data_IF_770232113456
#
_entry.id   IF_770232113456
#
_cell.length_a   1.000
_cell.length_b   1.000
_cell.length_c   1.000
_cell.angle_alpha   90.00
_cell.angle_beta   90.00
_cell.angle_gamma   90.00
#
_symmetry.space_group_name_H-M   'P 1'
#
loop_
_entity.id
_entity.type
_entity.pdbx_description
1 polymer ?
#
# COMPACT_ATOMS: atom_id res chain seq x y z
N UNK A 1 -7.11 3.26 7.41
CA UNK A 1 -6.58 4.68 8.50
C UNK A 1 -6.98 5.69 8.21
N UNK A 2 -7.59 6.72 6.86
CA UNK A 2 -7.75 7.76 6.87
C UNK A 2 -8.27 8.59 7.99
N UNK A 3 -9.49 7.96 8.65
CA UNK A 3 -10.27 8.72 9.83
C UNK A 3 -9.41 8.90 10.64
N UNK A 4 -8.52 7.67 11.56
CA UNK A 4 -7.57 8.12 12.38
C UNK A 4 -6.33 9.28 12.08
N UNK A 5 -6.18 9.85 11.01
CA UNK A 5 -5.56 10.62 10.56
C UNK A 5 -6.01 12.00 10.99
N UNK A 6 -7.52 12.15 10.25
CA UNK A 6 -8.06 13.25 10.26
C UNK A 6 -8.39 13.64 12.17
N UNK A 7 -9.01 12.84 12.65
CA UNK A 7 -8.95 12.34 14.19
C UNK A 7 -7.68 13.32 14.62
N UNK A 8 -6.28 12.64 14.64
CA UNK A 8 -5.25 12.92 14.82
C UNK A 8 -4.76 14.23 14.47
N UNK A 9 -4.97 15.12 13.58
CA UNK A 9 -4.82 16.17 12.74
C UNK A 9 -3.35 16.01 11.96
N UNK A 10 -3.51 14.75 11.33
CA UNK A 10 -2.05 14.38 10.83
C UNK A 10 -1.98 14.22 9.39
N UNK A 11 -3.45 14.27 8.67
CA UNK A 11 -3.92 14.16 7.53
C UNK A 11 -2.81 14.86 6.55
N UNK A 12 -2.56 15.69 6.91
CA UNK A 12 -1.60 16.96 5.52
C UNK A 12 -0.77 16.86 5.65
N UNK A 13 -0.10 16.36 6.63
CA UNK A 13 1.32 15.76 6.44
C UNK A 13 1.49 14.18 5.87
N UNK A 14 0.54 13.76 5.98
CA UNK A 14 0.38 12.25 5.26
C UNK A 14 0.25 12.89 4.27
N UNK A 15 -0.82 13.40 3.42
CA UNK A 15 -0.97 13.64 1.80
C UNK A 15 0.41 14.46 1.33
N UNK A 16 0.72 15.25 1.61
CA UNK A 16 1.89 16.26 1.03
C UNK A 16 2.90 16.28 1.89
N UNK A 17 3.56 15.92 2.71
CA UNK A 17 4.88 16.01 3.51
C UNK A 17 5.05 16.67 4.16
N UNK A 18 5.93 17.36 5.13
CA UNK A 18 6.62 18.22 5.76
C UNK A 18 7.37 19.25 4.14
N UNK A 19 7.04 20.49 4.09
CA UNK A 19 7.70 21.55 3.15
C UNK A 19 9.02 21.79 3.85
N UNK A 20 9.97 21.99 2.65
CA UNK A 20 11.83 21.86 3.31
C UNK A 20 11.50 23.48 3.59
N UNK A 21 12.48 23.68 4.57
CA UNK A 21 13.22 25.09 4.88
C UNK A 21 13.93 25.83 4.06
N UNK A 22 13.67 26.67 3.74
CA UNK A 22 14.61 27.63 2.86
C UNK A 22 15.63 28.70 3.20
N UNK A 23 16.49 29.21 2.61
CA UNK A 23 17.98 29.33 3.39
C UNK A 23 17.88 30.50 4.48
N UNK A 24 16.78 31.33 4.14
CA UNK A 24 16.38 32.38 5.23
C UNK A 24 15.35 32.04 5.90
N UNK A 25 15.56 31.68 6.80
CA UNK A 25 13.81 31.41 7.88
C UNK A 25 13.84 31.52 9.04
N UNK A 26 13.17 32.86 8.78
CA UNK A 26 12.13 33.12 10.31
C UNK A 26 11.94 32.29 11.53
N UNK A 27 12.22 33.13 12.32
CA UNK A 27 11.84 32.31 13.81
C UNK A 27 9.51 31.92 13.67
N UNK A 28 8.71 32.02 13.01
CA UNK A 28 7.68 32.07 12.82
C UNK A 28 7.95 30.67 11.76
N UNK A 29 9.02 30.57 10.78
CA UNK A 29 9.13 29.50 10.25
C UNK A 29 9.37 28.19 10.84
N UNK A 30 10.33 28.02 11.53
CA UNK A 30 11.13 27.53 12.15
C UNK A 30 10.10 26.84 13.05
N UNK A 31 9.05 27.32 14.08
CA UNK A 31 8.06 27.13 15.15
C UNK A 31 7.06 26.56 14.24
N UNK A 32 6.47 26.62 13.15
CA UNK A 32 5.45 25.68 12.31
C UNK A 32 6.65 24.47 11.89
N UNK A 33 7.69 24.28 11.09
CA UNK A 33 8.47 23.35 10.62
C UNK A 33 8.65 22.34 12.27
N UNK A 34 8.21 22.90 12.78
CA UNK A 34 8.91 21.99 14.17
C UNK A 34 7.45 21.35 15.08
N UNK A 35 5.90 21.88 14.73
CA UNK A 35 5.45 21.84 14.26
C UNK A 35 4.86 20.40 13.55
N UNK A 36 5.05 20.86 12.69
CA UNK A 36 5.10 19.93 11.71
C UNK A 36 6.05 18.18 11.68
N UNK A 37 7.23 18.58 12.15
CA UNK A 37 8.01 17.45 12.75
C UNK A 37 6.83 16.72 14.09
N UNK A 38 6.61 17.31 14.56
CA UNK A 38 5.76 16.65 15.43
C UNK A 38 4.28 15.43 15.17
N UNK A 39 3.65 16.36 14.27
CA UNK A 39 3.18 15.88 13.80
C UNK A 39 3.18 14.03 12.83
N UNK A 40 4.10 14.75 12.25
CA UNK A 40 4.99 13.45 11.17
C UNK A 40 6.01 12.00 11.71
N UNK A 41 5.90 12.71 12.94
CA UNK A 41 6.54 11.68 14.25
C UNK A 41 5.07 10.40 14.79
N UNK A 42 4.08 11.28 14.92
CA UNK A 42 3.39 10.73 15.63
C UNK A 42 2.54 10.28 14.92
N UNK A 43 2.21 10.63 13.74
CA UNK A 43 1.79 10.08 12.36
C UNK A 43 2.50 8.38 11.94
N UNK A 44 4.09 8.25 12.16
CA UNK A 44 4.70 7.49 11.57
C UNK A 44 4.50 5.94 12.99
N UNK A 45 4.23 6.98 14.20
CA UNK A 45 3.88 6.09 15.63
C UNK A 45 2.24 5.03 14.93
N UNK A 46 1.11 6.24 14.47
CA UNK A 46 0.28 5.64 14.21
C UNK A 46 0.14 4.57 12.81
N UNK A 47 1.29 4.39 12.19
CA UNK A 47 1.14 3.60 10.99
C UNK A 47 1.48 2.38 11.72
N UNK A 48 2.80 2.50 12.13
CA UNK A 48 3.60 1.73 12.97
C UNK A 48 2.44 0.39 13.89
N UNK A 49 1.28 1.41 14.49
CA UNK A 49 -0.06 0.52 15.54
C UNK A 49 -0.74 -0.33 14.67
N UNK A 50 -0.86 -0.07 13.47
CA UNK A 50 -2.06 -0.55 12.02
C UNK A 50 -1.95 -1.01 10.80
N UNK A 51 -0.11 -1.14 10.70
CA UNK A 51 0.27 -1.96 9.92
C UNK A 51 0.85 -3.83 10.58
N UNK A 52 0.75 -4.21 9.67
CA UNK A 52 1.24 -6.34 10.30
C UNK A 52 2.85 -5.77 9.98
N UNK A 53 3.36 -7.10 10.44
CA UNK A 53 4.68 -7.20 10.66
C UNK A 53 5.72 -7.16 9.19
N UNK A 54 5.29 -7.76 8.30
CA UNK A 54 5.50 -7.66 7.05
C UNK A 54 5.84 -6.33 6.38
N UNK A 55 4.29 -5.47 6.64
CA UNK A 55 4.79 -3.93 5.99
C UNK A 55 5.37 -3.50 6.86
N UNK A 56 5.38 -3.68 8.52
CA UNK A 56 5.78 -3.25 9.47
C UNK A 56 8.27 -3.05 8.98
N UNK A 57 8.34 -4.12 8.59
CA UNK A 57 9.42 -4.42 8.35
C UNK A 57 10.07 -3.08 7.02
N UNK A 58 9.17 -3.01 6.40
CA UNK A 58 9.30 -2.27 5.15
C UNK A 58 9.43 -0.72 5.62
N UNK A 59 8.35 -0.38 6.36
CA UNK A 59 7.79 0.86 7.15
C UNK A 59 9.18 1.62 7.80
N UNK A 60 9.64 0.84 8.66
CA UNK A 60 10.72 1.24 9.52
C UNK A 60 11.72 2.59 9.06
N UNK A 61 12.35 1.63 7.96
CA UNK A 61 13.08 2.69 7.04
C UNK A 61 12.50 4.08 6.40
N UNK A 62 11.38 4.31 6.97
CA UNK A 62 10.95 5.42 6.14
C UNK A 62 11.51 6.76 7.12
N UNK A 63 11.98 7.43 7.18
CA UNK A 63 12.22 8.57 7.69
C UNK A 63 11.02 9.94 8.14
N UNK A 64 9.95 9.29 7.12
CA UNK A 64 8.87 10.57 7.34
C UNK A 64 7.64 9.40 7.16
N UNK A 65 6.77 10.05 7.39
CA UNK A 65 5.17 9.69 7.67
C UNK A 65 4.39 9.30 6.14
N UNK A 66 4.78 10.43 5.35
CA UNK A 66 4.51 10.26 4.13
C UNK A 66 5.27 9.18 3.37
N UNK A 67 6.87 8.97 3.40
CA UNK A 67 7.10 8.04 2.72
C UNK A 67 6.82 6.53 2.82
N UNK A 68 6.52 5.99 4.38
CA UNK A 68 6.28 5.47 5.34
C UNK A 68 4.29 5.27 4.47
N UNK A 69 3.72 5.89 4.84
CA UNK A 69 2.27 5.63 3.77
C UNK A 69 1.93 5.43 2.29
N UNK A 70 3.19 6.49 1.18
CA UNK A 70 3.33 5.74 0.29
C UNK A 70 3.49 4.43 -0.41
N UNK A 71 4.60 3.93 0.64
CA UNK A 71 5.40 2.35 0.93
C UNK A 71 4.37 1.69 0.99
N UNK A 72 3.35 1.79 2.02
CA UNK A 72 1.87 1.08 2.62
C UNK A 72 0.97 0.73 1.05
N UNK A 73 0.56 1.75 0.82
CA UNK A 73 -0.32 2.21 0.10
C UNK A 73 0.33 1.12 -1.42
N UNK A 74 1.57 1.46 -1.71
CA UNK A 74 2.47 1.10 -2.56
C UNK A 74 2.11 -0.90 -2.75
N UNK A 75 2.27 -1.38 -1.63
CA UNK A 75 2.20 -2.53 -1.15
C UNK A 75 1.25 -3.38 -0.98
N UNK A 76 0.02 -2.54 -0.66
CA UNK A 76 -1.28 -2.98 -1.00
C UNK A 76 -2.04 -3.14 -2.48
N UNK A 77 -1.50 -2.24 -2.77
CA UNK A 77 -1.75 -2.33 -4.69
C UNK A 77 -0.80 -3.37 -5.23
N UNK A 78 -0.04 -3.52 -4.89
CA UNK A 78 1.42 -4.92 -5.37
C UNK A 78 0.80 -6.25 -5.17
N UNK A 79 0.16 -6.44 -3.71
CA UNK A 79 -0.89 -7.84 -3.49
C UNK A 79 -2.11 -7.51 -4.27
N UNK A 80 -2.85 -6.79 -4.35
CA UNK A 80 -3.85 -6.82 -5.37
C UNK A 80 -4.03 -7.46 -6.88
N UNK A 81 -2.90 -6.61 -7.22
CA UNK A 81 -1.96 -7.20 -8.49
C UNK A 81 -1.51 -8.20 -8.74
N UNK A 82 -1.05 -8.89 -7.86
CA UNK A 82 -0.53 -10.25 -7.33
C UNK A 82 -1.50 -11.66 -7.73
N UNK A 83 -2.52 -10.94 -6.36
CA UNK A 83 -3.85 -11.75 -5.57
C UNK A 83 -4.67 -12.19 -7.77
N UNK A 84 -4.96 -10.75 -8.25
CA UNK A 84 -5.79 -10.84 -9.60
C UNK A 84 -5.14 -11.61 -10.38
N UNK A 85 -4.01 -11.78 -10.43
CA UNK A 85 -2.74 -12.15 -11.73
C UNK A 85 -2.56 -13.90 -11.61
N UNK A 86 -2.59 -14.01 -10.33
CA UNK A 86 -2.70 -15.77 -9.90
C UNK A 86 -4.32 -16.14 -9.61
N UNK A 87 -4.97 -16.03 -9.92
CA UNK A 87 -6.52 -16.03 -10.25
C UNK A 87 -6.54 -16.06 -11.56
N UNK A 88 -6.20 -15.04 -12.13
CA UNK A 88 -6.53 -15.23 -13.47
C UNK A 88 -5.83 -16.54 -14.53
N UNK A 89 -4.11 -16.77 -13.95
CA UNK A 89 -3.40 -18.07 -14.24
C UNK A 89 -4.44 -19.31 -13.95
N UNK A 90 -5.06 -19.52 -12.74
CA UNK A 90 -5.78 -20.79 -11.97
C UNK A 90 -6.68 -20.28 -13.39
N UNK A 91 -7.73 -19.57 -13.56
CA UNK A 91 -8.90 -19.55 -14.90
C UNK A 91 -8.02 -20.11 -16.30
N UNK A 92 -7.21 -19.80 -16.43
CA UNK A 92 -6.50 -20.12 -17.62
C UNK A 92 -5.94 -21.86 -17.77
N UNK A 93 -5.69 -22.39 -16.58
CA UNK A 93 -5.49 -23.80 -16.34
C UNK A 93 -6.91 -24.35 -16.04
N UNK A 94 -7.62 -24.16 -15.54
CA UNK A 94 -8.81 -24.55 -15.45
C UNK A 94 -9.67 -24.84 -16.56
N UNK A 95 -9.42 -23.48 -17.85
CA UNK A 95 -9.97 -23.27 -19.25
C UNK A 95 -9.50 -24.61 -19.89
N UNK A 96 -8.47 -24.54 -19.99
CA UNK A 96 -7.32 -25.74 -20.39
C UNK A 96 -7.99 -27.24 -20.35
N UNK A 97 -7.86 -27.50 -19.14
CA UNK A 97 -8.54 -28.63 -18.63
C UNK A 97 -10.00 -29.26 -18.91
N UNK A 98 -10.73 -28.12 -18.71
CA UNK A 98 -12.02 -28.22 -19.89
C UNK A 98 -12.02 -28.43 -21.15
N UNK A 99 -11.55 -27.98 -21.85
CA UNK A 99 -11.27 -27.90 -23.14
C UNK A 99 -10.29 -29.26 -23.65
N UNK A 100 -9.90 -29.89 -22.23
CA UNK A 100 -9.23 -31.51 -23.24
C UNK A 100 -9.99 -32.67 -22.66
N UNK A 101 -10.91 -32.13 -21.53
CA UNK A 101 -11.91 -32.96 -20.99
C UNK A 101 -13.29 -33.35 -22.44
N UNK A 102 -13.18 -32.00 -22.19
CA UNK A 102 -14.64 -32.12 -23.53
C UNK A 102 -14.07 -32.61 -25.15
N UNK A 103 -12.73 -32.54 -25.35
CA UNK A 103 -12.07 -33.05 -26.85
C UNK A 103 -12.12 -34.87 -26.20
N UNK A 104 -12.02 -35.12 -25.37
CA UNK A 104 -11.68 -36.36 -24.84
C UNK A 104 -13.33 -36.93 -25.00
N UNK A 105 -14.35 -36.53 -24.37
CA UNK A 105 -15.58 -37.74 -24.48
C UNK A 105 -16.21 -37.10 -25.93
N UNK A 106 -16.00 -35.82 -26.59
CA UNK A 106 -16.58 -35.90 -28.22
C UNK A 106 -15.80 -37.40 -29.48
N UNK A 107 -13.88 -37.81 -28.80
CA UNK A 107 -13.72 -38.85 -29.37
C UNK A 107 -14.14 -39.85 -29.11
N UNK A 108 -14.68 -40.51 -27.82
CA UNK A 108 -15.65 -41.07 -27.01
C UNK A 108 -17.17 -41.23 -27.54
N UNK A 109 -17.65 -40.22 -28.18
CA UNK A 109 -19.02 -40.55 -28.57
C UNK A 109 -18.92 -40.79 -30.01
N UNK A 110 -17.88 -40.43 -30.49
CA UNK A 110 -17.83 -40.72 -32.11
C UNK A 110 -17.21 -42.20 -32.34
N UNK A 111 -17.03 -42.55 -31.34
CA UNK A 111 -16.08 -44.56 -31.50
C UNK A 111 -17.14 -45.27 -30.81
N UNK A 112 -18.72 -45.12 -30.36
CA UNK A 112 -19.55 -45.73 -30.13
C UNK A 112 -20.70 -45.76 -31.71
#
# INVERSE_FOLDING_TARGET
>A
MKVIFIFQNVLEIVIYGIPALENNVTDAQMATHHEHKKKDWKGLFLIHQCVDLNIFEKVIEEETMKGAWDMDLYEMKLEELHTSLEAHELRLKQRNQEKVKQQALQAKERMC
#
